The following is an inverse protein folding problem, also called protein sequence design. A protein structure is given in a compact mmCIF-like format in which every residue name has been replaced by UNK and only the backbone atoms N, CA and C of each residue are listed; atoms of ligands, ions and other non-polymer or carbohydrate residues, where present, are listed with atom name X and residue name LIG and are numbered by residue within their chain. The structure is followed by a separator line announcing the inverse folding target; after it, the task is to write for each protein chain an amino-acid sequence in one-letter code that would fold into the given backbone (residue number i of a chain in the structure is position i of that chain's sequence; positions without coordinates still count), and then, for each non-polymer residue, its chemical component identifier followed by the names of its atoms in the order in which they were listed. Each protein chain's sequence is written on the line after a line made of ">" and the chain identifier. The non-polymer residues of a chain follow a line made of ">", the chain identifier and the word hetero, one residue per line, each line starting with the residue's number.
data_IF_488225730816
#
_entry.id   IF_488225730816
#
_cell.length_a   1.000
_cell.length_b   1.000
_cell.length_c   1.000
_cell.angle_alpha   90.00
_cell.angle_beta   90.00
_cell.angle_gamma   90.00
#
_symmetry.space_group_name_H-M   'P 1'
#
loop_
_entity.id
_entity.type
_entity.pdbx_description
1 polymer ?
#
# COMPACT_ATOMS: atom_id res chain seq x y z
N UNK A 1 9.30 -15.83 8.98
CA UNK A 1 7.66 -16.08 9.10
C UNK A 1 6.97 -14.53 8.82
N UNK A 2 7.78 -14.07 10.33
CA UNK A 2 7.46 -12.23 10.36
C UNK A 2 7.79 -11.80 8.60
N UNK A 3 8.45 -11.58 7.66
CA UNK A 3 8.42 -11.31 6.58
C UNK A 3 7.53 -11.40 5.50
N UNK A 4 6.85 -12.90 5.56
CA UNK A 4 5.94 -13.32 4.73
C UNK A 4 4.72 -12.56 4.85
N UNK A 5 5.00 -12.86 6.38
CA UNK A 5 3.23 -11.85 7.35
C UNK A 5 3.17 -10.48 6.82
N UNK A 6 4.41 -9.49 6.76
CA UNK A 6 4.58 -8.16 6.58
C UNK A 6 4.36 -8.17 5.01
N UNK A 7 5.00 -8.71 4.18
CA UNK A 7 4.43 -8.80 2.65
C UNK A 7 3.07 -8.76 2.43
N UNK A 8 2.58 -10.01 3.39
CA UNK A 8 0.62 -10.06 3.21
C UNK A 8 0.20 -9.04 3.74
N UNK A 9 0.60 -8.64 4.56
CA UNK A 9 -0.24 -7.56 5.59
C UNK A 9 0.28 -5.99 4.52
N UNK A 10 1.21 -6.26 3.92
CA UNK A 10 1.44 -4.69 3.41
C UNK A 10 0.91 -4.48 1.81
N UNK A 11 -0.17 -5.47 1.17
CA UNK A 11 -1.07 -5.20 0.39
C UNK A 11 -2.28 -4.71 0.89
N UNK A 12 -2.56 -4.32 2.21
CA UNK A 12 -3.88 -3.92 2.86
C UNK A 12 -3.83 -2.89 2.58
N UNK A 13 -5.35 -2.28 2.36
CA UNK A 13 -5.29 -0.54 1.95
C UNK A 13 -4.37 -0.18 1.70
N UNK A 14 -3.47 -0.72 0.48
CA UNK A 14 -2.28 -0.21 0.27
C UNK A 14 -2.68 1.24 -1.35
N UNK A 15 -3.01 0.18 -2.31
CA UNK A 15 -3.14 1.00 -3.16
C UNK A 15 -4.73 1.97 -3.20
N UNK A 16 -5.81 1.44 -2.32
CA UNK A 16 -6.74 2.46 -1.76
C UNK A 16 -6.28 3.80 -1.29
N UNK A 17 -5.12 3.83 -1.09
CA UNK A 17 -4.54 5.65 -0.24
C UNK A 17 -4.92 6.14 -1.85
N UNK A 18 -4.55 5.79 -3.12
CA UNK A 18 -4.64 6.37 -3.92
C UNK A 18 -6.05 7.24 -4.72
N UNK A 19 -6.99 6.07 -4.28
CA UNK A 19 -8.33 6.68 -4.23
C UNK A 19 -8.86 7.58 -3.47
N UNK A 20 -8.78 8.33 -2.53
CA UNK A 20 -8.81 9.60 -1.31
C UNK A 20 -9.55 10.44 -1.84
N UNK A 21 -8.55 11.08 -2.99
CA UNK A 21 -8.61 12.21 -3.42
C UNK A 21 -9.46 12.31 -4.76
N UNK A 22 -10.15 11.12 -5.03
CA UNK A 22 -11.11 11.12 -5.96
C UNK A 22 -12.50 10.48 -5.64
N UNK A 23 -12.92 10.61 -4.28
CA UNK A 23 -14.18 10.17 -3.56
C UNK A 23 -14.53 8.76 -4.46
N UNK A 24 -13.69 7.79 -4.76
CA UNK A 24 -13.87 6.63 -4.99
C UNK A 24 -13.39 5.46 -3.95
N UNK A 25 -14.24 4.52 -4.04
CA UNK A 25 -13.59 3.00 -3.44
C UNK A 25 -14.03 1.74 -3.98
N UNK A 26 -13.24 0.73 -3.68
CA UNK A 26 -13.45 -0.56 -4.36
C UNK A 26 -15.03 -0.91 -4.23
N UNK A 27 -16.14 -0.56 -3.50
CA UNK A 27 -17.20 -0.69 -3.60
C UNK A 27 -18.21 0.60 -4.52
N UNK A 28 -17.35 1.17 -5.31
CA UNK A 28 -18.26 2.48 -6.09
C UNK A 28 -18.47 1.70 -7.61
N UNK A 29 -19.18 1.46 -8.12
CA UNK A 29 -20.42 0.95 -9.12
C UNK A 29 -19.10 1.50 -10.29
N UNK A 30 -19.15 0.04 -11.17
CA UNK A 30 -18.65 0.73 -12.46
C UNK A 30 -17.07 0.56 -12.41
N UNK A 31 -16.14 0.96 -10.91
CA UNK A 31 -14.49 0.74 -10.43
C UNK A 31 -14.30 -0.20 -10.40
N UNK A 32 -12.97 -0.43 -11.31
CA UNK A 32 -11.94 -1.75 -11.33
C UNK A 32 -10.59 -1.13 -11.00
N UNK A 33 -10.16 -2.13 -9.55
CA UNK A 33 -9.04 -1.94 -9.23
C UNK A 33 -7.72 -2.93 -9.40
N UNK A 34 -6.70 -2.73 -9.54
CA UNK A 34 -5.72 -4.15 -9.82
C UNK A 34 -4.00 -3.81 -9.66
N UNK A 35 -3.95 -3.96 -8.74
CA UNK A 35 -2.70 -4.35 -8.55
C UNK A 35 -1.72 -4.73 -10.15
N UNK A 36 -0.56 -3.78 -10.41
CA UNK A 36 0.44 -4.30 -11.66
C UNK A 36 1.47 -4.76 -11.02
N UNK A 37 1.69 -3.91 -9.81
CA UNK A 37 3.42 -4.54 -9.31
C UNK A 37 3.21 -4.42 -7.30
N UNK A 38 4.36 -4.99 -6.78
CA UNK A 38 4.70 -4.52 -5.56
C UNK A 38 5.93 -4.87 -5.14
N UNK A 39 6.77 -3.80 -4.63
CA UNK A 39 7.71 -4.11 -4.18
C UNK A 39 8.18 -3.50 -2.55
N UNK A 40 8.87 -4.17 -2.02
CA UNK A 40 9.42 -4.28 -0.64
C UNK A 40 10.56 -4.45 -0.53
N UNK A 41 11.45 -3.21 0.38
CA UNK A 41 13.22 -3.21 1.03
C UNK A 41 12.93 -3.65 2.06
N UNK A 42 13.29 -4.73 3.21
CA UNK A 42 13.34 -4.61 4.64
C UNK A 42 14.46 -4.44 4.90
N UNK A 43 15.02 -3.51 5.96
CA UNK A 43 16.07 -2.94 6.02
C UNK A 43 16.11 -2.98 7.50
N UNK A 44 15.57 -3.62 8.29
CA UNK A 44 15.82 -3.89 10.04
C UNK A 44 14.74 -5.33 10.65
N UNK A 45 15.29 -6.03 11.35
CA UNK A 45 14.43 -7.05 11.74
C UNK A 45 13.14 -6.54 12.77
N UNK A 46 11.89 -7.00 12.76
CA UNK A 46 10.93 -6.92 13.17
C UNK A 46 10.03 -8.35 13.90
N UNK A 47 9.31 -7.93 14.55
CA UNK A 47 8.48 -8.74 14.91
C UNK A 47 6.80 -8.48 14.07
N UNK A 48 6.10 -9.50 14.24
CA UNK A 48 4.98 -9.36 13.49
C UNK A 48 3.77 -9.45 14.32
N UNK A 49 3.73 -9.67 15.98
CA UNK A 49 2.98 -9.58 17.12
C UNK A 49 3.17 -8.71 17.89
N UNK A 50 4.27 -7.33 17.43
CA UNK A 50 4.15 -6.17 18.05
C UNK A 50 3.72 -5.08 17.12
N UNK A 51 3.00 -4.07 17.52
CA UNK A 51 2.38 -2.88 16.76
C UNK A 51 3.73 -2.16 15.90
N UNK A 52 3.18 -2.23 14.38
CA UNK A 52 3.58 -1.52 13.56
C UNK A 52 2.63 -0.44 12.74
N UNK A 53 3.48 0.56 12.85
CA UNK A 53 3.03 1.91 11.78
C UNK A 53 2.83 1.29 10.36
N UNK A 54 1.90 1.97 9.39
CA UNK A 54 1.90 1.53 8.09
C UNK A 54 1.41 3.11 7.61
N UNK A 55 2.48 3.83 7.29
CA UNK A 55 2.18 5.29 6.86
C UNK A 55 2.36 5.40 5.48
N UNK A 56 1.33 5.60 4.90
CA UNK A 56 1.05 5.42 3.30
C UNK A 56 0.54 6.74 2.80
N UNK A 57 1.64 7.06 1.56
CA UNK A 57 0.90 8.26 0.94
C UNK A 57 0.78 8.01 -0.90
N UNK A 58 0.40 8.78 -0.94
CA UNK A 58 -0.21 8.34 -2.74
C UNK A 58 0.62 9.59 -3.64
N UNK A 59 1.87 9.85 -4.25
CA UNK A 59 2.52 11.30 -4.51
C UNK A 59 1.76 11.37 -5.97
N UNK A 60 1.03 10.37 -6.74
CA UNK A 60 0.67 10.92 -8.08
C UNK A 60 -0.53 9.66 -8.75
N UNK A 61 -1.51 9.63 -9.08
CA UNK A 61 -2.48 9.01 -9.91
C UNK A 61 -2.55 9.94 -11.27
N UNK A 62 -2.64 8.81 -12.87
CA UNK A 62 -2.62 9.75 -14.14
C UNK A 62 -2.71 8.13 -14.70
N UNK A 63 -3.39 8.41 -16.05
CA UNK A 63 -3.41 7.23 -16.69
C UNK A 63 -4.13 6.51 -16.58
N UNK A 64 -4.82 6.16 -15.81
CA UNK A 64 -5.82 5.14 -15.08
C UNK A 64 -5.17 4.22 -14.25
N UNK A 65 -4.01 5.00 -13.47
CA UNK A 65 -3.06 4.19 -12.94
C UNK A 65 -2.51 4.78 -11.26
N UNK A 66 -2.67 4.46 -9.96
CA UNK A 66 -2.21 4.87 -9.50
C UNK A 66 -1.28 4.58 -8.41
N UNK A 67 0.18 5.69 -7.76
CA UNK A 67 1.38 5.31 -7.14
C UNK A 67 1.30 5.40 -6.16
N UNK A 68 1.53 4.37 -5.01
CA UNK A 68 1.40 4.64 -3.24
C UNK A 68 2.64 4.27 -3.06
N UNK A 69 2.76 4.63 -1.80
CA UNK A 69 4.50 4.28 -1.35
C UNK A 69 4.10 4.33 0.53
N UNK A 70 4.78 3.08 1.29
CA UNK A 70 4.22 3.20 2.40
C UNK A 70 5.75 3.14 2.93
N UNK A 71 5.93 3.29 4.01
CA UNK A 71 7.06 3.70 5.21
C UNK A 71 6.29 2.53 6.62
N UNK A 72 7.06 1.54 7.18
CA UNK A 72 6.58 0.63 7.89
C UNK A 72 7.68 1.18 8.88
N UNK A 73 7.36 1.11 10.20
CA UNK A 73 7.81 1.57 11.72
C UNK A 73 7.48 0.38 12.50
N UNK A 74 8.42 0.36 13.80
CA UNK A 74 8.37 0.22 15.01
C UNK A 74 7.79 0.71 15.76
N UNK A 75 7.29 0.54 17.05
CA UNK A 75 7.09 1.23 18.28
C UNK A 75 8.00 2.34 19.12
N UNK A 76 9.38 1.75 18.36
CA UNK A 76 10.11 2.63 19.13
C UNK A 76 10.45 3.63 17.69
N UNK A 77 9.98 3.64 16.69
CA UNK A 77 10.30 4.68 15.81
C UNK A 77 11.26 3.94 14.45
N UNK A 78 11.47 2.77 14.54
CA UNK A 78 12.42 2.82 13.45
C UNK A 78 11.99 1.39 12.12
N UNK A 79 12.44 2.68 11.12
CA UNK A 79 11.91 2.30 9.99
C UNK A 79 12.38 0.63 9.68
N UNK A 80 11.52 -0.14 9.62
CA UNK A 80 11.52 -1.58 9.17
C UNK A 80 11.55 -2.01 7.59
N UNK A 81 10.86 -1.60 7.18
CA UNK A 81 10.58 -2.16 5.72
C UNK A 81 9.99 -0.51 5.03
N UNK A 82 9.76 -0.71 3.88
CA UNK A 82 9.64 0.31 2.77
C UNK A 82 8.44 -0.51 1.83
N UNK A 83 7.53 -0.06 0.93
CA UNK A 83 6.89 -0.63 0.24
C UNK A 83 6.73 0.17 -0.81
N UNK A 84 6.75 -0.14 -2.10
CA UNK A 84 5.67 0.57 -2.99
C UNK A 84 5.17 0.01 -4.05
N UNK A 85 3.87 0.41 -4.62
CA UNK A 85 3.00 -0.62 -5.46
C UNK A 85 2.60 0.90 -6.43
N UNK A 86 1.86 0.19 -7.79
CA UNK A 86 1.43 0.74 -8.77
C UNK A 86 0.33 -0.15 -8.92
N UNK A 87 -1.24 0.50 -9.13
CA UNK A 87 -2.01 -0.48 -9.64
C UNK A 87 -3.03 0.40 -10.65
N UNK A 88 -3.63 -0.08 -11.28
CA UNK A 88 -4.77 0.08 -12.48
C UNK A 88 -6.33 0.86 -11.58
N UNK A 89 -6.50 1.96 -11.60
CA UNK A 89 -7.97 2.73 -10.81
C UNK A 89 -8.38 3.04 -12.19
N UNK A 90 -9.76 2.68 -12.76
CA UNK A 90 -10.64 3.43 -13.61
C UNK A 90 -11.64 2.82 -13.41
N UNK A 91 -12.59 3.53 -14.36
CA UNK A 91 -13.96 3.09 -14.42
C UNK A 91 -14.09 2.42 -15.86
N UNK A 92 -14.76 1.65 -15.30
CA UNK A 92 -15.36 0.09 -16.24
C UNK A 92 -16.34 0.98 -17.06
N UNK A 93 -16.62 0.94 -18.46
CA UNK A 93 -18.29 1.14 -19.21
C UNK A 93 -18.99 0.17 -18.62
#
# INVERSE_FOLDING_TARGET
>A
IHQCLLAYASDWGFLVTAMHPHEVSLMTPNFQVATIDHSIWFHRPFKMDEWLLYAIESPTASNTRGLVRGEIYNQQGHLVATAVQEGVMRYTK
#
